data_IF_576484989626
#
_entry.id   IF_576484989626
#
_cell.length_a   1.000
_cell.length_b   1.000
_cell.length_c   1.000
_cell.angle_alpha   90.00
_cell.angle_beta   90.00
_cell.angle_gamma   90.00
#
_symmetry.space_group_name_H-M   'P 1'
#
loop_
_entity.id
_entity.type
_entity.pdbx_description
1 polymer ?
#
# COMPACT_ATOMS: atom_id res chain seq x y z
N UNK A 1 5.77 55.28 -37.06
CA UNK A 1 6.61 53.54 -36.51
C UNK A 1 6.12 53.86 -35.00
N UNK A 2 4.86 51.85 -35.35
CA UNK A 2 4.06 51.96 -34.18
C UNK A 2 4.18 50.66 -33.85
N UNK A 3 3.63 50.60 -32.19
CA UNK A 3 4.52 49.41 -31.32
C UNK A 3 4.08 48.34 -31.87
N UNK A 4 4.85 46.59 -32.03
CA UNK A 4 4.23 45.70 -32.16
C UNK A 4 3.85 45.33 -30.58
N UNK A 5 3.18 44.57 -30.03
CA UNK A 5 2.77 44.20 -28.99
C UNK A 5 3.63 42.84 -28.95
N UNK A 6 4.52 42.59 -28.20
CA UNK A 6 4.90 41.60 -27.90
C UNK A 6 4.01 40.43 -27.14
N UNK A 7 3.19 39.66 -27.56
CA UNK A 7 2.53 38.74 -27.04
C UNK A 7 3.57 37.90 -26.48
N UNK A 8 3.50 37.55 -25.38
CA UNK A 8 4.04 36.34 -24.53
C UNK A 8 3.38 34.87 -24.50
N UNK A 9 3.80 34.33 -25.09
CA UNK A 9 2.75 32.82 -25.20
C UNK A 9 2.78 32.62 -23.69
N UNK A 10 1.27 32.81 -23.19
CA UNK A 10 0.68 32.08 -22.03
C UNK A 10 0.89 30.37 -22.04
N UNK A 11 2.00 29.71 -21.59
CA UNK A 11 2.38 28.95 -21.28
C UNK A 11 0.93 27.83 -20.58
N UNK A 12 0.50 27.26 -21.30
CA UNK A 12 -1.11 26.09 -20.43
C UNK A 12 -0.40 25.72 -19.40
N UNK A 13 -1.27 26.20 -17.72
CA UNK A 13 -1.00 25.92 -16.77
C UNK A 13 -1.29 24.32 -16.93
N UNK A 14 -0.20 23.44 -17.19
CA UNK A 14 -0.48 22.05 -16.62
C UNK A 14 -1.22 21.61 -15.40
N UNK A 15 -2.31 21.10 -15.61
CA UNK A 15 -3.16 20.55 -14.78
C UNK A 15 -2.53 20.17 -13.23
N UNK A 16 -2.50 21.08 -12.43
CA UNK A 16 -1.79 20.41 -11.39
C UNK A 16 -2.24 18.88 -10.56
N UNK A 17 -3.20 17.86 -11.04
CA UNK A 17 -3.49 16.71 -11.54
C UNK A 17 -2.33 16.02 -12.28
N UNK A 18 -1.25 16.63 -13.00
CA UNK A 18 -0.54 16.05 -13.52
C UNK A 18 0.78 15.80 -12.78
N UNK A 19 0.77 16.86 -11.62
CA UNK A 19 1.85 17.05 -10.67
C UNK A 19 1.83 16.07 -9.18
N UNK A 20 0.34 15.31 -9.07
CA UNK A 20 0.13 14.62 -8.20
C UNK A 20 -0.11 12.97 -8.94
N UNK A 21 0.50 12.26 -9.52
CA UNK A 21 0.25 10.77 -9.88
C UNK A 21 -0.58 9.92 -9.76
N UNK A 22 -1.61 10.19 -9.87
CA UNK A 22 -3.19 9.61 -9.43
C UNK A 22 -3.06 8.35 -9.39
N UNK A 23 -2.11 7.40 -9.71
CA UNK A 23 -2.03 5.75 -9.97
C UNK A 23 -1.18 5.82 -8.27
N UNK A 24 0.01 6.59 -7.95
CA UNK A 24 1.07 6.39 -6.97
C UNK A 24 0.53 6.56 -5.74
N UNK A 25 -0.94 7.98 -5.52
CA UNK A 25 -1.57 8.28 -4.70
C UNK A 25 -2.47 7.25 -3.94
N UNK A 26 -3.22 6.39 -5.23
CA UNK A 26 -4.16 5.79 -4.46
C UNK A 26 -3.65 4.27 -4.32
N UNK A 27 -2.21 4.13 -4.71
CA UNK A 27 -0.97 2.85 -4.49
C UNK A 27 -0.83 3.08 -3.17
N UNK A 28 -0.63 4.79 -2.43
CA UNK A 28 -0.25 4.87 -1.02
C UNK A 28 -1.40 4.67 -0.58
N UNK A 29 -2.54 5.60 -0.99
CA UNK A 29 -3.59 5.33 -0.12
C UNK A 29 -3.55 3.35 0.68
N UNK A 30 -3.78 2.55 -0.52
CA UNK A 30 -3.94 1.32 0.03
C UNK A 30 -3.09 0.26 0.66
N UNK A 31 -1.30 1.07 1.08
CA UNK A 31 -1.11 1.15 1.60
C UNK A 31 -0.84 1.25 2.97
N UNK A 32 -1.57 2.85 2.97
CA UNK A 32 -2.02 2.94 4.32
C UNK A 32 -2.86 2.56 5.11
N UNK A 33 -3.94 2.18 4.15
CA UNK A 33 -4.90 0.90 5.11
C UNK A 33 -4.67 0.18 5.17
N UNK A 34 -3.39 -0.93 4.72
CA UNK A 34 -2.98 -1.99 5.05
C UNK A 34 -2.03 -1.72 6.11
N UNK A 35 -1.82 -0.94 6.54
CA UNK A 35 -0.79 -0.71 7.92
C UNK A 35 -1.83 -0.41 8.79
N UNK A 36 -2.89 0.74 8.71
CA UNK A 36 -4.03 0.76 9.57
C UNK A 36 -4.54 -0.76 9.97
N UNK A 37 -4.93 -1.86 8.89
CA UNK A 37 -5.19 -3.53 9.60
C UNK A 37 -3.74 -4.04 9.94
N UNK A 38 -2.74 -3.84 9.81
CA UNK A 38 -1.92 -4.75 10.17
C UNK A 38 -1.88 -4.31 11.81
N UNK A 39 -1.55 -2.96 12.27
CA UNK A 39 -1.81 -2.60 13.51
C UNK A 39 -2.68 -2.65 14.14
N UNK A 40 -3.90 -2.42 13.74
CA UNK A 40 -5.47 -2.70 14.53
C UNK A 40 -5.16 -4.65 14.98
N UNK A 41 -4.73 -5.16 13.99
CA UNK A 41 -4.51 -7.15 14.28
C UNK A 41 -3.43 -7.02 15.10
N UNK A 42 -2.40 -6.80 15.44
CA UNK A 42 -0.96 -6.47 16.39
C UNK A 42 -2.14 -6.18 17.55
N UNK A 43 -2.52 -4.88 17.64
CA UNK A 43 -3.21 -4.60 18.95
C UNK A 43 -4.09 -5.03 19.67
N UNK A 44 -5.05 -6.12 18.60
CA UNK A 44 -5.78 -6.77 19.18
C UNK A 44 -4.92 -8.36 20.38
N UNK A 45 -4.02 -8.88 19.47
CA UNK A 45 -2.90 -9.89 19.86
C UNK A 45 -2.13 -9.14 20.98
N UNK A 46 -1.74 -8.16 20.76
CA UNK A 46 -0.48 -7.44 21.81
C UNK A 46 -1.51 -7.15 23.26
N UNK A 47 -2.39 -6.79 23.41
CA UNK A 47 -3.52 -6.56 24.02
C UNK A 47 -4.42 -7.34 24.94
N UNK A 48 -4.07 -8.55 24.12
CA UNK A 48 -5.20 -9.75 24.58
C UNK A 48 -6.72 -9.13 24.66
N UNK A 49 -6.89 -8.02 23.50
CA UNK A 49 -8.14 -7.40 23.54
C UNK A 49 -9.70 -8.37 24.16
N UNK A 50 -10.08 -8.65 24.84
CA UNK A 50 -11.73 -9.24 24.63
C UNK A 50 -12.77 -8.46 22.87
N UNK A 51 -12.61 -9.09 22.23
CA UNK A 51 -13.55 -8.75 20.88
C UNK A 51 -14.78 -9.06 21.61
N UNK A 52 -15.69 -9.40 22.78
CA UNK A 52 -16.21 -8.57 23.09
C UNK A 52 -17.02 -7.63 24.06
N UNK A 53 -15.30 -6.89 23.94
CA UNK A 53 -15.68 -5.77 25.25
C UNK A 53 -16.01 -4.53 23.87
N UNK A 54 -16.16 -3.39 24.55
CA UNK A 54 -16.61 -2.48 23.11
C UNK A 54 -15.00 -1.74 23.04
N UNK A 55 -13.87 -1.75 23.54
CA UNK A 55 -12.67 -1.35 22.74
C UNK A 55 -12.10 -3.07 21.93
N UNK A 56 -12.50 -4.24 22.12
CA UNK A 56 -12.02 -5.36 21.49
C UNK A 56 -13.08 -5.45 19.90
N UNK A 57 -14.13 -5.07 19.66
CA UNK A 57 -15.05 -4.78 18.78
C UNK A 57 -14.63 -3.36 17.91
N UNK A 58 -13.91 -2.26 19.12
CA UNK A 58 -14.09 -1.09 17.67
C UNK A 58 -12.26 -1.35 17.15
N UNK A 59 -11.20 -2.01 17.81
CA UNK A 59 -9.89 -2.33 17.01
C UNK A 59 -10.62 -4.00 15.97
N UNK A 60 -11.47 -4.54 16.30
CA UNK A 60 -12.01 -5.78 15.24
C UNK A 60 -12.28 -5.04 14.15
N UNK A 61 -13.47 -3.96 14.18
CA UNK A 61 -14.03 -3.07 13.25
C UNK A 61 -12.89 -2.43 12.17
N UNK A 62 -11.96 -1.77 12.82
CA UNK A 62 -11.05 -1.02 12.74
C UNK A 62 -10.37 -2.02 11.60
N UNK A 63 -9.58 -3.04 12.12
CA UNK A 63 -8.92 -3.84 11.50
C UNK A 63 -9.83 -4.67 10.17
N UNK A 64 -11.17 -5.12 10.19
CA UNK A 64 -11.94 -5.11 9.20
C UNK A 64 -12.04 -4.35 7.71
N UNK A 65 -12.34 -3.23 8.35
CA UNK A 65 -12.61 -2.14 7.63
C UNK A 65 -11.04 -1.76 6.61
N UNK A 66 -10.70 -2.00 7.36
CA UNK A 66 -8.95 -1.43 7.19
C UNK A 66 -8.35 -2.54 5.78
N UNK A 67 -8.81 -4.18 6.13
CA UNK A 67 -8.45 -4.94 5.60
C UNK A 67 -9.29 -4.69 4.10
N UNK A 68 -10.46 -4.51 4.21
CA UNK A 68 -11.31 -4.60 3.08
C UNK A 68 -11.36 -3.18 1.94
N UNK A 69 -10.50 -2.04 2.41
CA UNK A 69 -10.40 -0.93 2.28
C UNK A 69 -9.13 -1.25 1.47
N UNK A 70 -8.22 -1.86 1.95
CA UNK A 70 -6.64 -2.34 1.73
C UNK A 70 -6.84 -2.67 0.04
N UNK A 71 -7.58 -4.00 0.32
CA UNK A 71 -7.83 -4.84 -0.86
C UNK A 71 -8.69 -4.69 -1.71
N UNK A 72 -9.79 -3.41 -1.50
CA UNK A 72 -10.21 -2.24 -2.92
C UNK A 72 -9.23 -1.33 -3.51
N UNK A 73 -8.55 -0.59 -2.59
CA UNK A 73 -7.51 -0.17 -3.51
C UNK A 73 -6.89 -0.41 -3.67
N UNK A 74 -5.86 -2.06 -3.56
CA UNK A 74 -5.23 -2.61 -4.56
C UNK A 74 -5.66 -3.31 -5.67
N UNK A 75 -7.28 -3.46 -5.83
CA UNK A 75 -8.28 -3.49 -6.77
C UNK A 75 -8.21 -2.17 -7.84
N UNK A 76 -8.23 -1.11 -7.58
CA UNK A 76 -8.50 -0.22 -8.09
C UNK A 76 -7.42 0.09 -8.71
N UNK A 77 -5.88 0.08 -8.11
CA UNK A 77 -4.75 0.60 -8.68
C UNK A 77 -4.23 -0.86 -9.88
N UNK A 78 -4.53 -1.75 -9.31
CA UNK A 78 -4.33 -3.01 -10.83
C UNK A 78 -5.49 -2.47 -11.82
N UNK A 79 -6.28 -2.51 -11.63
CA UNK A 79 -7.49 -2.32 -12.96
C UNK A 79 -7.38 -0.61 -13.61
N UNK A 80 -6.36 0.03 -12.88
CA UNK A 80 -6.49 1.40 -13.49
C UNK A 80 -5.49 1.37 -14.86
N UNK A 81 -6.36 1.19 -16.06
CA UNK A 81 -5.42 1.33 -17.48
C UNK A 81 -3.72 2.54 -16.80
N UNK A 82 -4.53 4.00 -16.63
CA UNK A 82 -3.89 4.82 -16.68
C UNK A 82 -2.27 4.40 -16.03
N UNK A 83 -2.40 3.83 -14.83
CA UNK A 83 -1.17 3.51 -13.53
C UNK A 83 -0.19 2.92 -14.47
N UNK A 84 1.43 2.96 -13.70
CA UNK A 84 2.60 2.55 -13.69
C UNK A 84 2.70 1.06 -13.97
N UNK A 85 3.20 0.60 -14.59
CA UNK A 85 2.83 -0.89 -14.80
C UNK A 85 3.61 -1.42 -13.42
N UNK A 86 4.04 -1.56 -13.50
CA UNK A 86 4.78 -1.74 -12.10
C UNK A 86 4.02 -1.74 -10.96
N UNK A 87 3.46 -0.47 -10.58
CA UNK A 87 2.53 -0.25 -9.46
C UNK A 87 1.42 -1.57 -10.17
N UNK A 88 0.74 -1.69 -11.07
CA UNK A 88 -0.36 -2.60 -11.56
C UNK A 88 0.16 -4.21 -11.33
N UNK A 89 1.39 -4.31 -11.13
CA UNK A 89 2.06 -5.64 -11.18
C UNK A 89 1.89 -5.66 -9.46
N UNK A 90 2.55 -4.87 -8.64
CA UNK A 90 2.65 -5.08 -7.37
C UNK A 90 1.43 -5.03 -6.74
N UNK A 91 0.11 -4.48 -6.56
CA UNK A 91 -1.01 -4.57 -6.45
C UNK A 91 -1.42 -6.15 -6.93
N UNK A 92 -1.37 -6.63 -8.01
CA UNK A 92 -1.54 -7.73 -8.57
C UNK A 92 -1.01 -8.67 -7.49
N UNK A 93 -0.06 -8.43 -7.46
CA UNK A 93 0.50 -9.56 -6.48
C UNK A 93 0.64 -9.83 -4.76
N UNK A 94 0.37 -8.41 -4.54
CA UNK A 94 -0.24 -8.38 -2.98
C UNK A 94 -1.56 -8.75 -2.82
N UNK A 95 -2.29 -8.57 -4.20
CA UNK A 95 -3.84 -8.93 -3.85
C UNK A 95 -4.08 -10.10 -3.01
N UNK A 96 -3.80 -11.34 -3.98
CA UNK A 96 -3.72 -12.74 -2.67
C UNK A 96 -3.75 -12.85 -1.70
N UNK A 97 -2.59 -12.46 -0.94
CA UNK A 97 -2.11 -12.57 0.56
C UNK A 97 -3.79 -11.29 1.42
N UNK A 98 -3.72 -10.40 0.38
CA UNK A 98 -4.11 -9.63 1.19
C UNK A 98 -6.22 -10.16 1.38
N UNK A 99 -6.16 -11.11 0.13
CA UNK A 99 -7.91 -11.08 0.52
C UNK A 99 -7.40 -13.14 0.90
N UNK A 100 -6.93 -13.10 0.79
CA UNK A 100 -6.72 -15.02 2.06
C UNK A 100 -6.55 -14.34 3.56
N UNK A 101 -5.96 -13.05 3.65
CA UNK A 101 -5.91 -12.63 5.09
C UNK A 101 -4.72 -13.11 6.24
N UNK A 102 -4.57 -14.70 6.00
CA UNK A 102 -3.63 -15.38 6.80
C UNK A 102 -2.62 -16.38 5.82
N UNK A 103 -2.01 -15.41 5.04
CA UNK A 103 -0.88 -15.94 3.93
C UNK A 103 0.23 -16.73 4.79
N UNK A 104 0.61 -17.51 3.74
CA UNK A 104 1.35 -18.19 4.59
C UNK A 104 3.38 -17.71 4.81
N UNK A 105 4.19 -18.12 5.52
CA UNK A 105 5.48 -17.07 5.50
C UNK A 105 6.01 -17.61 4.17
N UNK A 106 6.20 -18.62 3.69
CA UNK A 106 6.54 -18.98 2.08
C UNK A 106 6.41 -17.89 1.53
N UNK A 107 5.03 -17.60 1.27
CA UNK A 107 4.13 -16.79 0.29
C UNK A 107 4.37 -15.30 0.65
N UNK A 108 4.53 -15.01 1.62
CA UNK A 108 5.23 -13.33 2.19
C UNK A 108 6.58 -13.14 1.64
N UNK A 109 7.34 -14.27 2.03
CA UNK A 109 8.91 -14.38 1.66
C UNK A 109 8.85 -13.83 -0.27
N UNK A 110 7.86 -14.74 -0.93
CA UNK A 110 8.03 -14.36 -2.49
C UNK A 110 8.04 -13.06 -2.56
N UNK A 111 6.16 -12.51 -2.29
CA UNK A 111 5.77 -11.23 -2.08
C UNK A 111 7.08 -10.52 -2.39
N UNK A 112 7.54 -10.55 -0.92
CA UNK A 112 8.69 -9.40 -0.32
C UNK A 112 9.62 -9.05 -1.39
N UNK A 113 10.08 -10.40 -2.06
CA UNK A 113 11.18 -10.49 -2.93
C UNK A 113 10.69 -10.13 -4.23
N UNK A 114 9.53 -10.13 -4.79
CA UNK A 114 9.14 -9.89 -5.50
C UNK A 114 9.17 -8.26 -6.18
N UNK A 115 8.08 -7.56 -5.22
CA UNK A 115 8.13 -6.22 -4.75
C UNK A 115 9.58 -5.41 -4.81
N UNK A 116 10.32 -6.19 -4.19
CA UNK A 116 12.20 -5.62 -4.04
C UNK A 116 12.30 -5.61 -5.54
N UNK A 117 12.21 -6.91 -6.85
CA UNK A 117 12.79 -6.87 -7.66
C UNK A 117 12.12 -5.59 -8.76
N UNK A 118 11.20 -5.28 -8.13
CA UNK A 118 10.33 -4.29 -8.98
C UNK A 118 10.73 -2.93 -8.82
N UNK A 119 11.48 -2.68 -7.47
CA UNK A 119 11.24 -1.38 -6.76
C UNK A 119 13.24 -1.40 -7.27
N UNK A 120 13.91 -1.94 -7.41
CA UNK A 120 15.28 -2.26 -7.73
C UNK A 120 15.33 -2.09 -9.14
N UNK A 121 14.38 -2.13 -10.13
CA UNK A 121 14.60 -1.31 -11.51
C UNK A 121 14.41 0.14 -11.16
N UNK A 122 14.06 0.98 -11.00
CA UNK A 122 12.99 2.35 -10.52
C UNK A 122 14.45 3.17 -9.59
N UNK A 123 15.10 2.48 -8.62
CA UNK A 123 15.99 3.32 -8.18
C UNK A 123 16.46 4.90 -8.82
N UNK A 124 17.25 4.95 -9.57
CA UNK A 124 17.68 6.06 -9.91
C UNK A 124 16.90 6.90 -11.31
N UNK A 125 15.75 5.91 -11.65
CA UNK A 125 15.23 7.04 -13.04
C UNK A 125 13.76 7.36 -12.35
N UNK A 126 13.24 6.58 -11.03
CA UNK A 126 11.65 7.14 -11.00
C UNK A 126 11.96 6.88 -8.84
N UNK A 127 12.77 7.56 -8.52
CA UNK A 127 12.67 7.61 -7.05
C UNK A 127 11.61 7.39 -6.28
N UNK A 128 10.32 7.95 -6.36
CA UNK A 128 8.83 7.94 -6.05
C UNK A 128 8.34 6.59 -5.86
N UNK A 129 8.52 6.30 -7.11
CA UNK A 129 8.14 4.99 -7.39
C UNK A 129 8.93 3.53 -6.62
N UNK A 130 10.22 3.96 -6.57
CA UNK A 130 11.03 3.42 -5.86
C UNK A 130 11.00 3.12 -4.59
N UNK A 131 10.56 4.48 -3.88
CA UNK A 131 9.85 4.51 -2.54
C UNK A 131 8.65 3.43 -2.08
N UNK A 132 7.65 4.11 -2.82
CA UNK A 132 6.44 3.60 -2.62
C UNK A 132 6.71 2.25 -2.83
N UNK A 133 6.98 1.29 -3.75
CA UNK A 133 7.64 -0.26 -3.53
C UNK A 133 8.40 -0.83 -2.79
N UNK A 134 9.24 0.07 -2.43
CA UNK A 134 10.04 0.23 -0.96
C UNK A 134 9.17 -0.31 0.04
N UNK A 135 8.18 0.39 0.31
CA UNK A 135 7.15 0.59 1.51
C UNK A 135 6.13 -0.40 1.37
N UNK A 136 6.00 -0.87 0.70
CA UNK A 136 4.85 -1.84 0.35
C UNK A 136 5.70 -3.07 0.57
N UNK A 137 6.65 -3.54 0.15
CA UNK A 137 8.17 -4.28 0.67
C UNK A 137 7.96 -4.74 2.19
N UNK A 138 8.80 -3.39 2.41
CA UNK A 138 8.68 -3.48 4.31
C UNK A 138 7.27 -3.58 4.54
N UNK A 139 5.98 -2.97 4.58
CA UNK A 139 4.87 -3.72 5.16
C UNK A 139 4.61 -5.11 4.77
N UNK A 140 5.05 -5.86 3.82
CA UNK A 140 5.25 -7.15 3.96
C UNK A 140 5.84 -8.14 4.74
N UNK A 141 7.12 -7.61 4.94
CA UNK A 141 7.54 -7.86 5.98
C UNK A 141 7.53 -7.65 7.23
N UNK A 142 6.95 -6.78 7.48
CA UNK A 142 6.39 -5.95 8.65
C UNK A 142 4.93 -7.27 9.12
N UNK A 143 4.12 -7.43 8.57
CA UNK A 143 2.77 -8.64 7.98
C UNK A 143 3.47 -10.24 8.80
N UNK A 144 4.94 -10.22 7.67
CA UNK A 144 5.45 -11.54 7.71
C UNK A 144 5.38 -11.56 9.17
N UNK A 145 6.17 -10.88 10.17
CA UNK A 145 6.71 -10.50 11.56
C UNK A 145 5.23 -10.75 12.80
N UNK A 146 4.59 -10.34 12.16
CA UNK A 146 3.71 -10.30 13.00
C UNK A 146 2.88 -11.46 12.91
N UNK A 147 2.75 -12.41 12.19
CA UNK A 147 1.57 -13.61 11.76
C UNK A 147 3.10 -14.56 12.42
N UNK A 148 4.25 -14.57 12.10
CA UNK A 148 5.44 -15.55 12.74
C UNK A 148 5.26 -15.49 14.48
N UNK A 149 5.06 -14.05 15.20
CA UNK A 149 5.13 -13.33 16.29
C UNK A 149 3.48 -13.87 17.21
N UNK A 150 2.33 -13.81 16.29
CA UNK A 150 1.07 -14.04 16.91
C UNK A 150 0.92 -15.89 16.45
N UNK A 151 1.55 -16.58 15.95
CA UNK A 151 1.72 -18.31 15.87
C UNK A 151 2.62 -19.02 16.58
N UNK A 152 3.30 -17.99 17.97
CA UNK A 152 3.96 -18.74 18.60
C UNK A 152 3.15 -18.87 20.38
N UNK A 153 3.16 -19.97 20.53
CA UNK A 153 2.74 -19.74 21.94
C UNK A 153 3.57 -19.11 23.02
N UNK A 154 2.89 -18.30 23.50
CA UNK A 154 3.01 -16.84 24.27
C UNK A 154 3.71 -17.97 25.81
N UNK A 155 4.67 -17.79 26.44
CA UNK A 155 5.30 -17.78 27.73
C UNK A 155 4.30 -17.48 28.74
N UNK A 156 3.94 -17.94 29.49
CA UNK A 156 2.63 -17.82 30.35
C UNK A 156 2.87 -16.63 31.39
#
# INVERSE_FOLDING_TARGET
MADTPLSTPRPAAEPLTALISSDKLAFRAALDQLFVALRADWLVYQTRADLNSDKGMELGDTAASAWSLASAGLRAVRDMRAAHPDLRAAAGQMLPAVDDGTPGQSDLIRLSSALFALARAHKAAAPDLHALLLEAQALVEAWRGNLALMGLPRAA
#
